data_IF_717104919247
#
_entry.id   IF_717104919247
#
_cell.length_a   1.000
_cell.length_b   1.000
_cell.length_c   1.000
_cell.angle_alpha   90.00
_cell.angle_beta   90.00
_cell.angle_gamma   90.00
#
_symmetry.space_group_name_H-M   'P 1'
#
loop_
_entity.id
_entity.type
_entity.pdbx_description
1 polymer ?
#
# COMPACT_ATOMS: atom_id res chain seq x y z
N UNK A 1 32.71 -65.77 9.74
CA UNK A 1 31.82 -65.27 9.48
C UNK A 1 30.60 -66.47 9.12
N UNK A 2 29.53 -66.84 9.99
CA UNK A 2 28.59 -68.01 9.55
C UNK A 2 27.60 -67.20 7.94
N UNK A 3 27.75 -68.56 7.78
CA UNK A 3 26.62 -68.51 6.29
C UNK A 3 25.30 -67.37 6.31
N UNK A 4 24.54 -67.82 7.67
CA UNK A 4 23.74 -66.62 7.64
C UNK A 4 23.84 -65.41 7.62
N UNK A 5 25.06 -64.52 8.38
CA UNK A 5 25.59 -63.56 8.07
C UNK A 5 25.30 -62.56 7.39
N UNK A 6 26.23 -63.48 6.33
CA UNK A 6 26.15 -63.16 5.08
C UNK A 6 25.56 -63.07 3.84
N UNK A 7 23.90 -63.88 4.23
CA UNK A 7 22.57 -64.12 3.21
C UNK A 7 22.16 -62.42 4.11
N UNK A 8 21.94 -62.53 5.36
CA UNK A 8 21.26 -61.28 5.76
C UNK A 8 22.14 -60.19 5.45
N UNK A 9 23.19 -60.09 5.04
CA UNK A 9 23.60 -58.64 4.86
C UNK A 9 23.70 -58.37 2.94
N UNK A 10 23.32 -59.53 2.44
CA UNK A 10 23.21 -59.27 1.11
C UNK A 10 21.52 -58.91 0.84
N UNK A 11 20.93 -59.67 1.55
CA UNK A 11 19.24 -59.13 1.78
C UNK A 11 19.26 -57.76 1.34
N UNK A 12 19.75 -57.08 2.75
CA UNK A 12 19.72 -55.48 3.34
C UNK A 12 19.96 -55.05 2.05
N UNK A 13 21.16 -55.10 1.66
CA UNK A 13 22.10 -54.65 0.31
C UNK A 13 20.88 -54.53 -1.01
N UNK A 14 20.52 -55.99 -0.99
CA UNK A 14 19.80 -56.00 -2.62
C UNK A 14 18.61 -54.77 -2.02
N UNK A 15 17.72 -54.56 -1.52
CA UNK A 15 16.55 -53.69 -0.49
C UNK A 15 16.87 -52.46 -0.45
N UNK A 16 18.45 -52.00 -0.30
CA UNK A 16 18.83 -50.43 -0.47
C UNK A 16 18.76 -49.89 -1.94
N UNK A 17 19.25 -51.13 -2.79
CA UNK A 17 19.28 -50.65 -4.11
C UNK A 17 18.02 -51.37 -5.06
N UNK A 18 16.84 -51.26 -4.23
CA UNK A 18 15.53 -51.86 -5.33
C UNK A 18 14.66 -50.66 -4.54
N UNK A 19 15.03 -49.72 -3.45
CA UNK A 19 14.24 -48.10 -3.18
C UNK A 19 14.80 -47.27 -3.90
N UNK A 20 15.84 -46.49 -4.98
CA UNK A 20 16.58 -46.12 -5.72
C UNK A 20 16.16 -45.55 -7.08
N UNK A 21 14.74 -46.35 -7.62
CA UNK A 21 13.90 -45.70 -8.74
C UNK A 21 13.39 -44.60 -8.24
N UNK A 22 14.40 -43.45 -8.13
CA UNK A 22 13.77 -42.06 -8.12
C UNK A 22 13.73 -41.96 -9.33
N UNK A 23 12.57 -42.28 -10.41
CA UNK A 23 12.36 -41.51 -11.64
C UNK A 23 12.07 -40.15 -11.46
N UNK A 24 13.48 -39.66 -12.09
CA UNK A 24 13.61 -38.27 -12.53
C UNK A 24 12.27 -37.92 -12.90
N UNK A 25 11.22 -37.03 -12.31
CA UNK A 25 10.35 -36.44 -13.07
C UNK A 25 10.22 -35.96 -14.39
N UNK A 26 10.62 -36.45 -14.92
CA UNK A 26 10.80 -35.05 -16.76
C UNK A 26 10.00 -33.85 -16.21
N UNK A 27 10.81 -33.14 -16.48
CA UNK A 27 10.57 -31.60 -16.13
C UNK A 27 10.15 -31.60 -17.46
N UNK A 28 8.71 -31.21 -17.30
CA UNK A 28 7.80 -30.26 -18.43
C UNK A 28 8.78 -29.27 -18.42
N UNK A 29 9.01 -29.07 -20.35
CA UNK A 29 9.65 -27.93 -20.85
C UNK A 29 8.32 -27.06 -21.14
N UNK A 30 8.71 -25.63 -21.32
CA UNK A 30 8.29 -24.53 -21.40
C UNK A 30 7.87 -24.33 -22.93
N UNK A 31 6.13 -24.39 -23.75
CA UNK A 31 6.35 -23.93 -24.62
C UNK A 31 6.58 -22.42 -24.96
N UNK A 32 6.97 -21.75 -26.37
CA UNK A 32 7.22 -20.51 -26.95
C UNK A 32 5.76 -19.56 -26.47
N UNK A 33 3.92 -20.13 -26.63
CA UNK A 33 3.45 -19.81 -26.08
C UNK A 33 3.16 -19.78 -24.33
N UNK A 34 3.13 -20.44 -23.96
CA UNK A 34 3.75 -20.21 -22.19
C UNK A 34 4.46 -19.34 -21.65
N UNK A 35 5.90 -19.50 -22.37
CA UNK A 35 6.89 -17.96 -21.98
C UNK A 35 6.23 -16.59 -22.74
N UNK A 36 5.46 -16.56 -23.48
CA UNK A 36 5.09 -15.85 -23.77
C UNK A 36 4.12 -14.46 -22.76
N UNK A 37 5.10 -13.62 -21.70
CA UNK A 37 5.22 -12.94 -20.93
C UNK A 37 3.67 -11.84 -21.03
N UNK A 38 2.72 -11.97 -20.52
CA UNK A 38 1.54 -11.27 -20.04
C UNK A 38 0.71 -12.26 -21.29
N UNK A 39 0.84 -13.17 -21.89
CA UNK A 39 -0.35 -14.10 -22.54
C UNK A 39 -1.14 -15.18 -21.48
N UNK A 40 -2.01 -15.67 -22.07
CA UNK A 40 -3.02 -16.47 -21.62
C UNK A 40 -2.51 -17.47 -20.91
N UNK A 41 -1.51 -18.04 -21.73
CA UNK A 41 -0.78 -19.62 -21.46
C UNK A 41 -0.06 -18.85 -19.61
N UNK A 42 1.20 -18.19 -20.24
CA UNK A 42 2.02 -17.55 -18.81
C UNK A 42 1.05 -17.21 -17.71
N UNK A 43 0.12 -16.69 -17.82
CA UNK A 43 -1.07 -16.67 -16.67
C UNK A 43 -0.77 -18.22 -15.60
N UNK A 44 -0.65 -18.89 -16.20
CA UNK A 44 -1.04 -20.32 -15.26
C UNK A 44 -0.25 -20.76 -14.53
N UNK A 45 1.14 -19.73 -15.05
CA UNK A 45 2.65 -20.22 -14.31
C UNK A 45 2.56 -19.02 -13.23
N UNK A 46 1.95 -18.08 -13.07
CA UNK A 46 2.32 -17.15 -12.03
C UNK A 46 1.58 -17.72 -11.01
N UNK A 47 2.28 -17.66 -9.50
CA UNK A 47 1.77 -18.18 -8.76
C UNK A 47 0.61 -17.57 -8.27
N UNK A 48 -0.55 -17.94 -7.45
CA UNK A 48 -1.23 -17.03 -6.51
C UNK A 48 -0.83 -15.84 -6.09
N UNK A 49 -1.08 -15.07 -5.97
CA UNK A 49 -0.84 -13.96 -4.69
C UNK A 49 -1.80 -14.02 -3.18
N UNK A 50 -0.71 -14.62 -2.19
CA UNK A 50 -1.59 -13.90 -1.26
C UNK A 50 -1.26 -13.05 -0.25
N UNK A 51 -2.23 -11.88 -0.50
CA UNK A 51 -2.00 -10.84 0.10
C UNK A 51 -2.22 -10.86 1.82
N UNK A 52 -0.95 -10.43 3.08
CA UNK A 52 -1.40 -10.94 4.23
C UNK A 52 -1.50 -9.75 4.83
N UNK A 53 -1.68 -8.97 5.83
CA UNK A 53 -1.35 -8.40 6.88
C UNK A 53 -1.55 -8.81 8.52
N UNK A 54 -0.83 -8.07 9.45
CA UNK A 54 -0.54 -8.32 11.06
C UNK A 54 -2.19 -7.59 11.94
N UNK A 55 -2.80 -8.56 12.42
CA UNK A 55 -3.42 -8.18 13.44
C UNK A 55 -3.12 -8.35 15.05
N UNK A 56 -2.13 -7.12 15.46
CA UNK A 56 -1.27 -7.93 16.63
C UNK A 56 -0.15 -9.30 16.43
N UNK A 57 -0.86 -10.37 16.58
CA UNK A 57 0.21 -11.39 16.20
C UNK A 57 -0.55 -12.47 15.80
N UNK A 58 -1.90 -12.21 15.34
CA UNK A 58 -2.74 -12.76 14.21
C UNK A 58 -2.52 -12.25 12.73
N UNK A 59 -1.81 -13.44 12.01
CA UNK A 59 -1.56 -12.92 10.39
C UNK A 59 -3.09 -13.36 9.93
N UNK A 60 -3.63 -11.93 8.87
CA UNK A 60 -4.61 -12.00 8.80
C UNK A 60 -4.61 -12.31 6.91
N UNK A 61 -5.60 -12.71 6.07
CA UNK A 61 -5.53 -12.90 4.82
C UNK A 61 -6.00 -11.56 4.23
N UNK A 62 -6.10 -11.02 2.91
CA UNK A 62 -6.69 -9.85 2.82
C UNK A 62 -7.23 -10.82 0.59
N UNK A 63 -8.58 -11.32 0.76
CA UNK A 63 -8.81 -11.22 -0.82
C UNK A 63 -9.83 -10.44 -1.06
N UNK A 64 -10.14 -10.07 -2.96
CA UNK A 64 -10.85 -9.35 -3.07
C UNK A 64 -12.64 -9.01 -2.13
N UNK A 65 -12.80 -10.58 -2.26
CA UNK A 65 -14.61 -10.21 -1.78
C UNK A 65 -14.44 -10.63 0.03
N UNK A 66 -13.31 -11.30 0.11
CA UNK A 66 -13.41 -11.60 1.65
C UNK A 66 -11.93 -11.29 2.49
N UNK A 67 -11.92 -11.34 3.36
CA UNK A 67 -10.88 -11.40 4.65
C UNK A 67 -11.18 -12.49 5.93
N UNK A 68 -10.09 -12.37 6.52
CA UNK A 68 -9.79 -13.15 7.98
C UNK A 68 -8.68 -13.53 8.19
N UNK A 69 -8.45 -14.79 9.26
CA UNK A 69 -7.54 -15.57 10.33
C UNK A 69 -7.08 -16.24 9.31
N UNK A 70 -5.69 -16.69 9.69
CA UNK A 70 -4.98 -17.54 8.74
C UNK A 70 -4.46 -18.30 10.07
N UNK A 71 -4.49 -19.66 10.68
CA UNK A 71 -4.27 -20.65 11.09
C UNK A 71 -2.67 -20.77 10.76
N UNK A 72 -1.54 -20.28 11.22
CA UNK A 72 -0.23 -19.93 11.09
C UNK A 72 0.47 -21.64 10.99
N UNK A 73 -0.04 -22.37 12.00
CA UNK A 73 0.40 -23.72 12.06
C UNK A 73 0.06 -24.48 10.77
N UNK A 74 -1.38 -24.59 10.27
CA UNK A 74 -2.50 -25.16 9.46
C UNK A 74 -2.49 -24.77 8.27
N UNK A 75 -2.17 -23.62 7.71
CA UNK A 75 -2.68 -22.56 7.15
C UNK A 75 -4.32 -22.42 6.57
N UNK A 76 -5.00 -22.72 7.41
CA UNK A 76 -6.93 -22.73 7.37
C UNK A 76 -6.94 -21.44 7.50
N UNK A 77 -7.66 -21.03 6.26
CA UNK A 77 -8.41 -19.32 6.53
C UNK A 77 -9.60 -19.61 7.37
N UNK A 78 -9.99 -18.80 8.10
CA UNK A 78 -10.67 -18.44 8.65
C UNK A 78 -12.12 -16.97 8.77
N UNK A 79 -12.71 -17.10 7.44
CA UNK A 79 -12.96 -15.90 7.13
C UNK A 79 -13.69 -15.28 8.88
N UNK A 80 -13.74 -13.86 8.27
CA UNK A 80 -14.47 -12.62 9.15
C UNK A 80 -15.76 -12.29 8.90
N UNK A 81 -15.54 -11.26 7.94
CA UNK A 81 -16.00 -10.52 7.15
C UNK A 81 -15.67 -10.48 5.22
N UNK A 82 -16.93 -10.67 4.26
CA UNK A 82 -17.25 -9.81 3.34
C UNK A 82 -17.00 -8.60 2.47
N UNK A 83 -17.28 -8.41 1.72
CA UNK A 83 -17.30 -7.30 1.03
C UNK A 83 -18.69 -6.99 0.63
N UNK A 84 -19.92 -8.11 0.52
CA UNK A 84 -20.81 -7.55 0.70
C UNK A 84 -21.38 -6.87 2.18
N UNK A 85 -20.95 -8.08 3.26
CA UNK A 85 -21.42 -6.78 4.54
C UNK A 85 -20.80 -6.13 4.83
N UNK A 86 -20.08 -5.44 4.01
CA UNK A 86 -19.88 -3.61 4.03
C UNK A 86 -20.43 -2.72 3.35
N UNK A 87 -20.54 -3.61 2.11
CA UNK A 87 -20.94 -2.39 0.92
C UNK A 87 -22.57 -2.67 1.86
N UNK A 88 -23.28 -3.75 2.32
CA UNK A 88 -24.83 -3.35 2.63
C UNK A 88 -24.14 -2.53 3.72
N UNK A 89 -23.50 -2.26 4.45
CA UNK A 89 -23.52 -1.16 5.61
C UNK A 89 -23.61 0.47 5.35
N UNK A 90 -23.26 0.68 4.21
CA UNK A 90 -23.35 2.09 3.52
C UNK A 90 -24.23 2.12 2.16
N UNK A 91 -25.28 1.32 2.42
CA UNK A 91 -26.42 1.77 1.46
C UNK A 91 -27.43 2.56 2.59
N UNK A 92 -27.86 3.47 1.11
CA UNK A 92 -29.14 4.84 1.45
C UNK A 92 -30.28 4.30 2.27
N UNK A 93 -31.05 4.98 3.23
CA UNK A 93 -32.57 4.68 3.77
C UNK A 93 -33.19 3.60 2.66
N UNK A 94 -32.93 3.36 1.22
CA UNK A 94 -33.69 3.26 0.44
C UNK A 94 -33.02 2.00 -0.50
N UNK A 95 -31.86 1.52 0.49
CA UNK A 95 -31.36 0.62 0.26
C UNK A 95 -30.34 0.76 -1.14
N UNK A 96 -30.12 2.03 -1.57
CA UNK A 96 -29.52 2.49 -2.82
C UNK A 96 -27.77 2.23 -1.96
N UNK A 97 -27.26 1.61 -2.94
CA UNK A 97 -25.72 1.89 -2.99
C UNK A 97 -25.06 2.91 -3.50
N UNK A 98 -24.49 4.09 -3.40
CA UNK A 98 -23.78 4.85 -4.69
C UNK A 98 -22.58 4.24 -4.96
N UNK A 99 -22.48 4.02 -6.41
CA UNK A 99 -21.60 2.90 -6.88
C UNK A 99 -19.93 4.35 -6.86
N UNK A 100 -20.09 5.21 -6.32
CA UNK A 100 -18.69 5.90 -6.55
C UNK A 100 -17.80 5.72 -4.63
N UNK A 101 -19.32 5.10 -3.89
CA UNK A 101 -18.86 5.09 -2.68
C UNK A 101 -18.41 3.11 -2.46
N UNK A 102 -19.19 2.61 -3.55
CA UNK A 102 -18.72 1.25 -3.19
C UNK A 102 -17.57 0.96 -2.93
N UNK A 103 -17.14 -0.06 -2.12
CA UNK A 103 -16.06 -0.55 -1.80
C UNK A 103 -15.88 -2.02 -3.05
N UNK A 104 -14.68 -2.49 -3.66
CA UNK A 104 -14.54 -2.47 -4.68
C UNK A 104 -13.54 -4.41 -4.28
N UNK A 105 -12.81 -3.92 -3.46
CA UNK A 105 -11.64 -5.10 -3.07
C UNK A 105 -11.17 -5.13 -1.33
N UNK A 106 -11.30 -5.84 -0.51
CA UNK A 106 -10.57 -6.06 0.61
C UNK A 106 -9.39 -6.42 1.03
N UNK A 107 -8.55 -6.34 -0.34
CA UNK A 107 -7.22 -6.92 -0.69
C UNK A 107 -6.25 -5.12 0.38
N UNK A 108 -7.03 -4.08 0.67
CA UNK A 108 -6.34 -3.17 0.49
C UNK A 108 -6.97 -2.64 2.50
N UNK A 109 -7.28 -3.50 2.91
CA UNK A 109 -8.16 -3.48 4.48
C UNK A 109 -7.08 -3.52 5.52
N UNK A 110 -6.99 -2.60 6.39
CA UNK A 110 -6.03 -2.68 7.44
C UNK A 110 -6.47 -2.97 8.87
N UNK A 111 -6.08 -3.61 10.05
CA UNK A 111 -6.32 -3.97 11.03
C UNK A 111 -5.53 -2.96 12.02
N UNK A 112 -5.98 -1.42 12.30
CA UNK A 112 -4.94 -0.71 12.96
C UNK A 112 -4.73 -0.63 14.12
N UNK A 113 -5.88 -1.56 15.10
CA UNK A 113 -5.93 -1.77 16.11
C UNK A 113 -5.69 -3.09 16.90
N UNK A 114 -4.76 -3.22 17.23
CA UNK A 114 -4.75 -4.94 17.94
C UNK A 114 -5.61 -5.45 19.10
N UNK A 115 -6.29 -6.60 18.86
CA UNK A 115 -7.26 -6.51 20.53
C UNK A 115 -8.63 -5.92 19.52
N UNK A 116 -8.99 -5.18 19.10
CA UNK A 116 -10.28 -4.51 18.72
C UNK A 116 -10.57 -4.79 17.59
N UNK A 117 -12.00 -5.73 17.09
CA UNK A 117 -12.57 -6.28 15.89
C UNK A 117 -12.97 -4.89 14.98
N UNK A 118 -12.12 -3.75 14.84
CA UNK A 118 -12.14 -2.76 13.86
C UNK A 118 -11.32 -2.84 12.56
N UNK A 119 -11.31 -2.79 11.84
CA UNK A 119 -10.97 -2.69 10.43
C UNK A 119 -11.57 -1.43 9.41
N UNK A 120 -10.72 -1.06 8.59
CA UNK A 120 -10.31 0.28 8.38
C UNK A 120 -10.01 0.11 6.84
N UNK A 121 -11.74 0.46 6.30
CA UNK A 121 -12.05 0.20 4.76
C UNK A 121 -12.04 1.05 4.20
N UNK A 122 -11.53 1.24 2.71
CA UNK A 122 -11.53 2.36 1.82
C UNK A 122 -12.00 2.22 0.57
N UNK A 123 -13.02 3.22 0.29
CA UNK A 123 -13.52 3.52 -1.16
C UNK A 123 -13.07 3.87 -1.87
N UNK A 124 -13.28 4.93 -3.03
CA UNK A 124 -12.67 6.12 -3.77
C UNK A 124 -13.51 6.95 -3.21
N UNK A 125 -14.40 7.47 -2.26
CA UNK A 125 -15.29 8.78 -1.93
C UNK A 125 -14.78 8.14 -0.56
N UNK A 126 -15.32 6.93 0.53
CA UNK A 126 -15.17 6.86 1.89
C UNK A 126 -14.15 6.07 2.61
N UNK A 127 -13.51 6.73 3.59
CA UNK A 127 -12.80 5.86 4.65
C UNK A 127 -14.07 5.32 5.91
N UNK A 128 -14.01 4.56 5.97
CA UNK A 128 -14.21 4.02 7.46
C UNK A 128 -13.81 3.09 7.82
N UNK A 129 -14.04 3.44 9.64
CA UNK A 129 -14.27 1.93 10.91
C UNK A 129 -15.45 0.47 10.53
N UNK A 130 -14.93 -0.32 10.32
CA UNK A 130 -15.92 -1.41 10.02
C UNK A 130 -15.63 -2.58 11.55
N UNK A 131 -16.43 -2.57 12.52
CA UNK A 131 -16.73 -3.45 13.62
C UNK A 131 -17.21 -4.56 13.01
N UNK A 132 -16.64 -5.88 12.87
CA UNK A 132 -16.90 -7.03 11.86
C UNK A 132 -17.87 -8.12 13.06
N UNK A 133 -17.29 -7.66 14.01
CA UNK A 133 -17.96 -7.99 15.67
C UNK A 133 -19.70 -8.26 15.85
N UNK A 134 -20.27 -6.80 15.45
CA UNK A 134 -21.54 -5.86 15.20
C UNK A 134 -21.96 -6.19 13.68
N UNK A 135 -20.92 -6.22 13.27
CA UNK A 135 -21.53 -5.69 11.53
C UNK A 135 -21.48 -4.45 11.15
N UNK A 136 -20.77 -4.12 11.42
CA UNK A 136 -21.33 -2.54 11.31
C UNK A 136 -20.09 -1.64 11.37
N UNK A 137 -20.87 -0.81 10.59
CA UNK A 137 -19.54 0.92 10.42
C UNK A 137 -19.90 1.62 11.22
N UNK A 138 -18.72 2.14 12.47
CA UNK A 138 -18.86 2.67 13.28
C UNK A 138 -18.12 4.09 13.07
N UNK A 139 -17.60 4.52 11.87
CA UNK A 139 -16.76 5.82 11.54
C UNK A 139 -16.91 5.74 10.23
N UNK A 140 -17.18 7.30 10.07
CA UNK A 140 -17.15 7.06 8.36
C UNK A 140 -16.41 8.66 8.15
N UNK A 141 -15.36 9.26 6.79
CA UNK A 141 -15.01 10.40 6.57
C UNK A 141 -15.09 9.98 5.18
N UNK A 142 -15.45 11.50 4.58
CA UNK A 142 -14.96 11.62 3.32
C UNK A 142 -13.73 11.72 2.79
N UNK A 143 -13.13 11.38 1.69
CA UNK A 143 -11.95 10.74 0.87
C UNK A 143 -11.91 11.40 -0.28
N UNK A 144 -12.56 12.25 -1.47
CA UNK A 144 -12.95 12.24 -2.50
C UNK A 144 -12.12 13.48 -2.64
N UNK A 145 -11.20 12.84 -3.47
CA UNK A 145 -9.84 13.82 -4.18
C UNK A 145 -8.65 14.29 -3.65
N UNK A 146 -8.95 12.90 -2.87
CA UNK A 146 -7.23 13.13 -1.40
C UNK A 146 -6.20 12.57 -2.34
N UNK A 147 -4.95 12.63 -2.48
CA UNK A 147 -3.95 12.14 -2.99
C UNK A 147 -2.99 11.87 -1.94
N UNK A 148 -1.84 10.80 -1.56
CA UNK A 148 -1.09 10.96 -0.82
C UNK A 148 -1.48 10.85 0.79
N UNK A 149 -2.38 10.31 0.79
CA UNK A 149 -3.19 10.19 2.31
C UNK A 149 -2.50 9.66 3.03
N UNK A 150 -2.61 10.02 4.35
CA UNK A 150 -1.63 9.41 5.30
C UNK A 150 -2.67 9.33 6.88
N UNK A 151 -3.30 8.37 6.93
CA UNK A 151 -4.55 8.60 8.17
C UNK A 151 -3.71 8.26 9.41
N UNK A 152 -3.64 8.62 10.74
CA UNK A 152 -3.40 8.43 12.08
C UNK A 152 -4.61 7.50 12.92
N UNK A 153 -4.37 6.66 12.87
CA UNK A 153 -5.35 5.61 13.72
C UNK A 153 -5.49 6.48 15.30
N UNK A 154 -4.54 6.83 15.68
CA UNK A 154 -4.91 7.54 17.50
C UNK A 154 -5.90 8.84 17.37
N UNK A 155 -5.51 9.29 16.47
CA UNK A 155 -6.41 11.09 16.17
C UNK A 155 -7.29 10.91 15.34
N UNK A 156 -7.34 10.00 14.69
CA UNK A 156 -8.03 9.75 13.48
C UNK A 156 -8.23 11.00 11.97
N UNK A 157 -7.25 11.77 12.39
CA UNK A 157 -7.39 12.59 11.20
C UNK A 157 -6.31 12.09 10.13
N UNK A 158 -6.87 12.68 8.87
CA UNK A 158 -6.06 12.13 7.77
C UNK A 158 -5.38 13.76 7.55
N UNK A 159 -3.95 13.08 6.99
CA UNK A 159 -3.45 14.44 6.12
C UNK A 159 -3.32 13.79 4.51
N UNK A 160 -3.43 14.76 3.68
CA UNK A 160 -2.77 14.41 2.15
C UNK A 160 -2.79 15.89 1.34
N UNK A 161 -2.52 15.42 0.16
CA UNK A 161 -2.46 15.93 -1.19
C UNK A 161 -3.92 16.48 -1.53
N UNK A 162 -4.16 17.73 -1.90
CA UNK A 162 -5.46 18.04 -2.73
C UNK A 162 -5.39 19.23 -3.62
N UNK A 163 -5.75 19.37 -4.68
CA UNK A 163 -5.24 20.43 -5.70
C UNK A 163 -3.59 21.18 -5.80
N UNK A 164 -2.94 20.38 -5.47
CA UNK A 164 -1.82 20.68 -4.91
C UNK A 164 -1.15 21.37 -3.73
N UNK A 165 -2.12 21.06 -2.59
CA UNK A 165 -2.23 21.94 -1.57
C UNK A 165 -2.18 20.55 -0.32
N UNK A 166 -1.63 20.73 0.93
CA UNK A 166 -1.71 20.13 1.74
C UNK A 166 -3.14 19.98 2.97
N UNK A 167 -3.75 19.45 3.52
CA UNK A 167 -4.69 19.38 3.76
C UNK A 167 -4.79 18.26 4.79
N UNK A 168 -5.64 18.57 5.96
CA UNK A 168 -6.38 18.06 6.92
C UNK A 168 -8.08 17.62 6.88
N UNK A 169 -7.95 16.42 7.09
CA UNK A 169 -9.71 15.84 7.79
C UNK A 169 -10.15 15.68 8.98
N UNK A 170 -10.53 16.38 10.27
CA UNK A 170 -10.39 15.89 11.43
C UNK A 170 -11.33 14.74 11.64
N UNK A 171 -11.38 13.75 12.53
CA UNK A 171 -12.22 13.00 13.23
C UNK A 171 -13.84 13.05 13.21
N UNK A 172 -14.07 14.26 13.02
CA UNK A 172 -15.61 14.76 13.18
C UNK A 172 -15.79 14.63 11.31
N UNK A 173 -15.08 15.23 10.78
CA UNK A 173 -14.73 14.84 8.73
C UNK A 173 -14.97 16.34 8.30
N UNK A 174 -14.51 17.30 9.39
CA UNK A 174 -13.98 18.86 8.56
C UNK A 174 -12.97 19.11 8.46
N UNK A 175 -12.81 19.49 6.97
CA UNK A 175 -11.14 19.57 6.36
C UNK A 175 -10.68 21.01 6.60
N UNK A 176 -9.70 21.36 6.67
CA UNK A 176 -8.93 22.52 6.59
C UNK A 176 -7.43 22.26 5.51
N UNK A 177 -7.82 23.58 4.84
CA UNK A 177 -6.47 23.49 3.96
C UNK A 177 -5.27 24.24 4.45
N UNK A 178 -4.15 23.87 4.67
CA UNK A 178 -2.79 24.15 5.60
C UNK A 178 -2.07 25.26 4.76
N UNK A 179 -2.00 25.14 3.02
CA UNK A 179 -1.24 25.60 2.45
C UNK A 179 -1.97 26.56 1.27
N UNK A 180 -1.48 27.55 0.68
CA UNK A 180 -1.82 28.12 -0.30
C UNK A 180 -0.92 28.38 -1.44
N UNK A 181 0.01 28.19 -1.46
CA UNK A 181 1.14 28.30 -2.53
C UNK A 181 1.53 27.39 -3.11
N UNK A 182 1.16 25.81 -2.82
CA UNK A 182 1.05 24.27 -4.07
C UNK A 182 0.90 25.24 -5.04
N UNK A 183 1.77 24.60 -6.27
CA UNK A 183 2.11 24.57 -7.89
C UNK A 183 2.18 23.21 -8.26
N UNK A 184 2.60 23.14 -9.75
CA UNK A 184 2.80 22.15 -10.48
C UNK A 184 4.73 22.24 -9.59
N UNK A 185 5.15 23.31 -9.23
CA UNK A 185 6.66 23.77 -8.97
C UNK A 185 6.77 23.77 -7.53
N UNK A 186 5.58 24.20 -6.32
CA UNK A 186 6.08 23.83 -5.23
C UNK A 186 4.82 22.75 -4.47
N UNK A 187 5.29 21.36 -4.52
CA UNK A 187 4.93 20.53 -3.97
C UNK A 187 5.22 20.15 -2.52
N UNK A 188 4.13 19.69 -1.98
CA UNK A 188 3.91 19.36 -0.40
C UNK A 188 3.33 17.86 -0.35
N UNK A 189 3.75 17.12 0.88
CA UNK A 189 3.34 15.82 1.09
C UNK A 189 3.43 14.80 0.17
N UNK A 190 4.30 14.93 -0.67
CA UNK A 190 4.49 14.02 -1.63
C UNK A 190 5.76 13.48 -1.36
N UNK A 191 6.76 12.06 -2.23
CA UNK A 191 8.04 11.75 -1.99
C UNK A 191 8.66 12.86 -2.56
N UNK A 192 9.95 12.76 -2.80
CA UNK A 192 10.87 13.57 -3.09
C UNK A 192 12.04 13.00 -3.49
N UNK A 193 13.00 13.62 -4.36
CA UNK A 193 14.46 13.34 -4.87
C UNK A 193 13.84 11.74 -5.69
N UNK A 194 12.80 11.34 -6.49
CA UNK A 194 12.35 10.27 -7.27
C UNK A 194 12.21 9.11 -6.42
N UNK A 195 11.61 9.01 -5.25
CA UNK A 195 12.18 7.90 -4.32
C UNK A 195 13.39 7.19 -4.24
N UNK A 196 13.84 8.03 -4.61
CA UNK A 196 15.77 7.55 -4.30
C UNK A 196 15.75 7.27 -2.31
N UNK A 197 17.09 6.95 -2.31
CA UNK A 197 17.36 6.21 -0.95
C UNK A 197 16.26 5.96 0.29
N UNK A 198 15.14 5.60 -0.40
CA UNK A 198 14.10 4.56 0.21
C UNK A 198 13.18 5.81 0.71
N UNK A 199 13.10 7.64 0.26
CA UNK A 199 12.08 8.06 0.25
C UNK A 199 10.45 8.10 -0.59
N UNK A 200 9.70 7.11 0.17
CA UNK A 200 8.71 6.67 -0.53
C UNK A 200 7.60 7.33 -0.27
N UNK A 201 7.47 7.88 0.83
CA UNK A 201 6.48 8.95 1.22
C UNK A 201 6.61 10.48 1.27
N UNK A 202 5.28 11.47 1.79
CA UNK A 202 5.98 12.58 1.85
C UNK A 202 5.62 13.69 3.00
N UNK A 203 4.45 12.36 4.27
CA UNK A 203 3.40 13.02 4.86
C UNK A 203 4.26 11.90 6.04
N UNK A 204 4.90 12.48 7.31
CA UNK A 204 5.09 11.57 8.29
C UNK A 204 4.32 11.59 9.88
N UNK A 205 3.65 11.22 10.50
CA UNK A 205 2.74 11.04 11.34
C UNK A 205 3.43 10.77 12.61
N UNK A 206 3.63 11.64 13.80
CA UNK A 206 4.24 11.05 15.32
C UNK A 206 3.16 10.36 15.43
N UNK A 207 4.15 9.39 16.32
CA UNK A 207 3.03 8.24 17.21
C UNK A 207 1.93 8.67 17.86
N UNK A 208 1.69 9.91 18.24
CA UNK A 208 0.81 10.45 19.30
C UNK A 208 -0.54 10.72 18.50
N UNK A 209 -0.33 11.20 17.31
CA UNK A 209 -1.23 11.46 16.56
C UNK A 209 -1.34 12.76 16.35
N UNK A 210 -0.57 13.80 17.46
CA UNK A 210 -0.61 15.40 17.31
C UNK A 210 -0.17 15.87 16.09
N UNK A 211 0.69 15.24 15.85
CA UNK A 211 1.99 16.62 14.66
C UNK A 211 2.28 15.52 13.76
N UNK A 212 2.75 16.05 12.44
CA UNK A 212 3.46 15.54 11.20
C UNK A 212 4.17 16.46 10.85
N UNK A 213 4.85 15.51 10.32
CA UNK A 213 6.22 16.20 9.36
C UNK A 213 5.89 16.36 7.80
N UNK A 214 6.23 17.23 7.03
CA UNK A 214 6.05 17.04 5.87
C UNK A 214 6.95 17.24 4.86
N UNK A 215 7.22 17.48 3.52
CA UNK A 215 8.06 17.92 2.68
C UNK A 215 7.79 18.68 1.74
N UNK A 216 8.02 19.60 1.75
CA UNK A 216 7.98 20.95 0.74
C UNK A 216 8.85 20.45 -0.20
N UNK A 217 8.48 20.37 -1.28
CA UNK A 217 9.77 20.57 -2.70
C UNK A 217 9.51 22.01 -3.52
N UNK A 218 10.87 22.82 -3.56
CA UNK A 218 10.73 23.58 -4.63
C UNK A 218 11.49 23.32 -5.96
N UNK A 219 10.86 23.10 -7.01
CA UNK A 219 11.33 22.46 -8.32
C UNK A 219 10.77 23.70 -9.26
N UNK A 220 10.81 25.28 -8.99
CA UNK A 220 10.83 25.90 -9.76
C UNK A 220 12.00 26.16 -10.41
N UNK A 221 13.33 26.20 -9.92
CA UNK A 221 14.25 25.76 -11.06
C UNK A 221 14.92 24.93 -11.99
N UNK A 222 13.91 23.89 -11.56
CA UNK A 222 14.45 22.81 -12.09
C UNK A 222 14.25 22.39 -13.57
N UNK A 223 14.74 22.48 -14.96
CA UNK A 223 14.60 22.41 -16.13
C UNK A 223 13.24 21.37 -16.50
N UNK A 224 12.37 21.62 -17.24
CA UNK A 224 11.55 20.87 -17.85
C UNK A 224 12.05 19.28 -18.90
N UNK A 225 11.95 18.69 -18.30
CA UNK A 225 12.28 17.31 -19.68
C UNK A 225 11.32 16.86 -20.21
N UNK A 226 11.58 17.00 -21.50
CA UNK A 226 10.14 16.48 -22.52
C UNK A 226 9.69 15.63 -22.92
N UNK A 227 8.08 15.64 -22.11
CA UNK A 227 7.14 14.13 -22.22
C UNK A 227 6.21 14.23 -23.25
N UNK A 228 5.90 13.55 -24.10
CA UNK A 228 4.92 13.57 -24.72
C UNK A 228 3.80 12.31 -24.39
N UNK A 229 2.55 12.25 -24.08
CA UNK A 229 1.39 11.62 -23.81
C UNK A 229 0.91 11.39 -25.24
N UNK A 230 0.96 10.34 -25.10
CA UNK A 230 0.78 9.13 -26.34
C UNK A 230 -0.69 8.28 -26.90
N UNK A 231 -1.32 8.56 -25.25
CA UNK A 231 -2.75 7.98 -25.12
C UNK A 231 -3.69 8.31 -25.98
N UNK A 232 -3.45 9.78 -26.23
CA UNK A 232 -4.61 10.20 -26.87
C UNK A 232 -4.30 9.72 -28.43
N UNK A 233 -5.71 10.25 -29.58
CA UNK A 233 -5.04 9.95 -31.10
C UNK A 233 -4.78 11.12 -31.33
N UNK A 234 -4.42 12.52 -30.43
CA UNK A 234 -3.35 13.44 -31.28
C UNK A 234 -2.65 13.68 -29.97
N UNK A 235 -1.09 13.26 -30.11
CA UNK A 235 -0.36 13.25 -28.90
C UNK A 235 0.03 14.63 -28.54
N UNK A 236 -0.32 15.20 -27.43
CA UNK A 236 0.11 16.10 -26.14
C UNK A 236 1.68 16.21 -26.15
N UNK A 237 2.14 17.57 -25.65
CA UNK A 237 3.41 17.64 -24.76
C UNK A 237 2.80 17.75 -23.50
N UNK A 238 3.75 16.86 -22.87
CA UNK A 238 3.36 16.57 -20.78
C UNK A 238 4.88 16.45 -20.27
N UNK A 239 5.64 18.08 -19.87
CA UNK A 239 6.70 18.06 -19.84
C UNK A 239 6.84 17.76 -18.56
N UNK A 240 7.74 17.28 -17.66
CA UNK A 240 7.87 16.58 -16.33
C UNK A 240 9.46 17.82 -15.68
N UNK A 241 9.61 17.86 -14.68
CA UNK A 241 10.78 18.42 -13.87
C UNK A 241 11.44 17.23 -13.21
N UNK A 242 12.68 17.35 -14.54
CA UNK A 242 13.89 16.58 -13.86
C UNK A 242 15.07 17.06 -14.26
N UNK A 243 15.80 16.93 -13.39
CA UNK A 243 17.26 18.03 -13.07
C UNK A 243 18.39 16.92 -14.13
N UNK A 244 18.31 16.84 -15.11
CA UNK A 244 19.51 16.37 -16.33
C UNK A 244 20.72 16.54 -15.57
N UNK A 245 21.83 15.64 -15.99
CA UNK A 245 23.10 15.87 -15.68
C UNK A 245 24.18 17.20 -15.64
N UNK A 246 24.44 17.32 -14.96
CA UNK A 246 24.68 18.67 -14.24
C UNK A 246 23.73 20.43 -14.35
N UNK A 247 22.86 19.80 -14.52
CA UNK A 247 21.63 20.98 -13.84
C UNK A 247 21.02 21.10 -12.40
N UNK A 248 20.41 22.23 -12.29
CA UNK A 248 20.25 22.90 -11.04
C UNK A 248 18.75 21.37 -10.73
N UNK A 249 19.18 21.14 -8.92
CA UNK A 249 18.22 19.88 -8.79
C UNK A 249 17.22 21.02 -8.04
N UNK A 250 15.94 20.29 -7.69
CA UNK A 250 14.99 20.91 -6.78
C UNK A 250 15.55 21.28 -5.55
N UNK A 251 15.00 22.26 -4.24
CA UNK A 251 15.22 22.15 -2.57
C UNK A 251 14.30 21.77 -2.48
N UNK A 252 14.75 20.63 -1.02
CA UNK A 252 13.30 20.13 -0.05
C UNK A 252 13.45 21.05 1.34
N UNK A 253 12.40 21.40 1.73
CA UNK A 253 12.16 21.18 2.88
C UNK A 253 11.51 20.94 3.99
N UNK A 254 11.91 20.38 5.25
CA UNK A 254 10.43 20.04 6.52
C UNK A 254 9.73 20.92 6.88
N UNK A 255 8.97 20.53 6.57
CA UNK A 255 7.55 20.97 7.60
C UNK A 255 7.08 20.11 8.95
N UNK A 256 6.13 21.05 10.08
CA UNK A 256 6.02 20.51 10.92
C UNK A 256 4.86 21.15 11.25
N UNK A 257 3.54 20.30 11.29
CA UNK A 257 2.16 21.09 11.34
C UNK A 257 1.59 20.26 13.20
N UNK A 258 0.96 21.02 13.72
CA UNK A 258 0.76 20.80 14.66
C UNK A 258 -0.49 20.87 14.62
N UNK A 259 -1.31 19.46 15.19
CA UNK A 259 -2.83 20.08 15.06
C UNK A 259 -3.65 20.61 16.50
N UNK A 260 -2.66 20.37 17.58
CA UNK A 260 -3.50 21.40 18.52
C UNK A 260 -3.34 22.62 18.61
N UNK A 261 -2.25 23.40 17.84
CA UNK A 261 -1.61 24.68 17.47
C UNK A 261 -2.50 25.38 16.35
N UNK A 262 -2.47 24.51 15.66
CA UNK A 262 -3.14 24.30 13.71
C UNK A 262 -1.49 25.39 13.33
N UNK A 263 -0.52 25.22 14.01
CA UNK A 263 0.65 26.16 13.03
C UNK A 263 1.75 25.24 12.80
N UNK A 264 2.15 25.56 11.52
CA UNK A 264 3.01 25.18 10.69
C UNK A 264 4.56 25.85 11.22
N UNK A 265 5.72 24.66 11.28
CA UNK A 265 7.18 25.11 11.65
C UNK A 265 7.84 24.52 10.72
N UNK A 266 8.62 25.39 10.00
CA UNK A 266 9.79 24.99 9.33
C UNK A 266 11.29 24.40 9.96
N UNK A 267 11.68 23.21 9.56
CA UNK A 267 13.19 22.75 10.18
C UNK A 267 14.00 23.87 9.56
N UNK A 268 14.84 24.71 10.59
CA UNK A 268 15.83 25.33 9.98
C UNK A 268 17.18 24.58 9.83
N UNK A 269 17.56 23.80 9.00
CA UNK A 269 18.60 22.98 8.58
C UNK A 269 19.55 23.05 7.47
N UNK A 270 19.45 24.44 7.35
CA UNK A 270 20.45 24.97 6.56
C UNK A 270 19.69 25.31 5.58
N UNK A 271 20.83 25.56 3.66
CA UNK A 271 20.55 25.39 2.49
C UNK A 271 20.29 23.87 2.12
N UNK A 272 18.89 24.14 1.69
CA UNK A 272 18.34 22.84 1.44
C UNK A 272 18.98 22.02 -0.23
N UNK A 273 19.77 22.84 -0.56
CA UNK A 273 20.28 22.57 -2.02
C UNK A 273 21.09 21.40 -2.26
N UNK A 274 21.77 20.79 -1.24
CA UNK A 274 22.86 19.50 -1.74
C UNK A 274 22.82 18.23 -0.56
N UNK A 275 21.55 18.57 -0.29
CA UNK A 275 21.42 17.41 0.97
C UNK A 275 19.50 16.56 0.41
N UNK A 276 19.66 15.52 0.98
CA UNK A 276 18.89 14.61 1.02
C UNK A 276 18.22 14.56 2.43
N UNK A 277 17.06 14.40 3.03
CA UNK A 277 16.19 14.23 4.02
C UNK A 277 15.23 12.72 4.40
N UNK A 278 16.28 12.38 4.90
CA UNK A 278 15.76 10.46 4.86
C UNK A 278 15.21 10.35 6.40
N UNK A 279 14.78 9.30 6.68
CA UNK A 279 14.71 9.05 7.74
C UNK A 279 13.36 9.77 8.84
N UNK A 280 12.58 10.31 8.51
CA UNK A 280 11.77 11.21 8.96
C UNK A 280 11.07 10.31 9.46
#
# INVERSE_FOLDING_TARGET
MTTKKLFAAIVIFSSIMASSSITAQELKQFTLEELNFGGVNYRKFIPERLYTTWWGDQLMYLDVEETGEINMKTGVKKPLFTLDDINDNIRDINGKLDEKDKVRTLQRVAFPYPGKTLALVESKTVRMLYDWSKCEVIWKQACEGETETHWNKTSRISAYVKDNQLWITDAEGKSKQLTTDGTREIVYGQSVHRNEFGIEEGIFWAPDGNRFAFYRMDQTMVTDYPQVNTFERVATYEPDKYPMLGMTSHKVTVGIYDCTTGKIQYLNAGDPTDRYFTNI
#
